data_IF_997562225141
#
_entry.id   IF_997562225141
#
_cell.length_a   1.000
_cell.length_b   1.000
_cell.length_c   1.000
_cell.angle_alpha   90.00
_cell.angle_beta   90.00
_cell.angle_gamma   90.00
#
_symmetry.space_group_name_H-M   'P 1'
#
loop_
_entity.id
_entity.type
_entity.pdbx_description
1 polymer ?
#
# COMPACT_ATOMS: atom_id res chain seq x y z
N UNK A 1 -29.22 -1.86 -6.20
CA UNK A 1 -28.62 -0.58 -5.95
C UNK A 1 -27.16 0.00 -5.66
N UNK A 2 -27.51 1.42 -6.17
CA UNK A 2 -26.43 1.91 -7.11
C UNK A 2 -25.98 3.14 -6.28
N UNK A 3 -24.99 3.56 -6.02
CA UNK A 3 -24.81 4.86 -5.45
C UNK A 3 -24.09 5.71 -6.14
N UNK A 4 -25.01 7.24 -6.17
CA UNK A 4 -24.38 8.28 -7.37
C UNK A 4 -24.25 9.15 -6.38
N UNK A 5 -22.67 9.60 -6.55
CA UNK A 5 -22.22 11.29 -6.55
C UNK A 5 -22.77 12.22 -7.85
N UNK A 6 -23.52 12.85 -7.03
CA UNK A 6 -24.44 14.45 -7.98
C UNK A 6 -22.92 15.38 -8.43
N UNK A 7 -23.03 16.07 -9.54
CA UNK A 7 -22.39 17.15 -10.09
C UNK A 7 -23.89 18.19 -9.44
N UNK A 8 -23.39 19.23 -9.48
CA UNK A 8 -24.44 20.63 -9.67
C UNK A 8 -23.74 21.26 -11.22
N UNK A 9 -24.28 21.16 -12.30
CA UNK A 9 -23.41 22.32 -12.85
C UNK A 9 -24.86 23.38 -13.49
N UNK A 10 -24.82 24.47 -12.70
CA UNK A 10 -25.70 25.55 -13.39
C UNK A 10 -25.17 27.36 -13.42
N UNK A 11 -25.36 27.54 -14.70
CA UNK A 11 -24.95 28.84 -15.27
C UNK A 11 -25.10 30.12 -15.18
N UNK A 12 -24.12 31.14 -15.46
CA UNK A 12 -24.54 32.52 -16.08
C UNK A 12 -25.15 33.52 -15.40
N UNK A 13 -24.68 34.55 -15.10
CA UNK A 13 -25.27 35.58 -14.28
C UNK A 13 -24.67 36.95 -14.14
N UNK A 14 -24.33 38.25 -15.45
CA UNK A 14 -23.54 39.02 -15.42
C UNK A 14 -23.95 40.67 -14.30
N UNK A 15 -23.24 40.96 -13.42
CA UNK A 15 -22.95 42.51 -13.34
C UNK A 15 -22.37 42.84 -12.64
N UNK A 16 -21.29 43.87 -12.57
CA UNK A 16 -20.18 44.46 -12.12
C UNK A 16 -20.18 45.49 -10.44
N UNK A 17 -19.38 44.97 -10.01
CA UNK A 17 -18.52 46.21 -8.66
C UNK A 17 -19.34 46.56 -7.36
N UNK A 18 -18.37 47.12 -6.98
CA UNK A 18 -17.92 47.47 -5.75
C UNK A 18 -18.22 47.34 -4.46
N UNK A 19 -17.22 47.26 -3.35
CA UNK A 19 -17.51 48.07 -1.69
C UNK A 19 -17.65 46.77 -0.71
N UNK A 20 -16.52 46.78 0.07
CA UNK A 20 -16.51 46.52 1.05
C UNK A 20 -16.84 47.33 2.30
N UNK A 21 -17.87 47.79 3.22
CA UNK A 21 -16.90 47.18 4.51
C UNK A 21 -17.20 46.35 5.71
N UNK A 22 -16.34 45.98 6.92
CA UNK A 22 -16.49 45.96 8.09
C UNK A 22 -17.74 45.55 8.70
N UNK A 23 -17.53 44.62 9.53
CA UNK A 23 -18.14 44.71 11.20
C UNK A 23 -19.45 43.55 11.65
N UNK A 24 -18.24 42.93 12.57
CA UNK A 24 -19.09 42.71 13.90
C UNK A 24 -20.18 41.17 14.52
N UNK A 25 -19.50 40.74 15.67
CA UNK A 25 -20.43 40.02 16.61
C UNK A 25 -20.51 38.51 16.09
N UNK A 26 -20.16 37.68 16.87
CA UNK A 26 -20.67 36.40 17.03
C UNK A 26 -19.63 34.81 17.72
N UNK A 27 -19.27 34.82 18.49
CA UNK A 27 -18.31 33.58 19.09
C UNK A 27 -19.57 32.88 20.17
N UNK A 28 -19.25 31.52 19.47
CA UNK A 28 -20.25 30.32 20.35
C UNK A 28 -18.88 29.41 20.00
N UNK A 29 -18.39 29.02 21.26
CA UNK A 29 -17.46 27.55 21.40
C UNK A 29 -18.04 26.92 21.75
N UNK A 30 -17.91 25.72 21.53
CA UNK A 30 -18.96 24.35 21.62
C UNK A 30 -18.04 23.73 22.31
N UNK A 31 -18.13 23.18 23.62
CA UNK A 31 -17.44 22.51 24.77
C UNK A 31 -17.67 21.25 24.65
N UNK A 32 -16.16 20.52 24.79
CA UNK A 32 -16.30 18.90 24.72
C UNK A 32 -16.97 17.82 25.64
N UNK A 33 -17.78 16.62 25.44
CA UNK A 33 -17.70 15.67 26.34
C UNK A 33 -16.56 15.40 26.89
N UNK A 34 -16.14 15.01 28.35
CA UNK A 34 -15.28 14.77 29.33
C UNK A 34 -16.32 14.15 30.36
N UNK A 35 -16.02 12.48 29.94
CA UNK A 35 -16.52 11.52 31.41
C UNK A 35 -15.73 11.20 32.62
N UNK A 36 -16.16 11.65 33.89
CA UNK A 36 -15.27 11.80 34.64
C UNK A 36 -15.93 11.30 35.89
N UNK A 37 -16.14 10.41 37.19
CA UNK A 37 -16.49 10.72 38.77
C UNK A 37 -17.57 10.21 38.62
N UNK A 38 -17.58 9.14 39.54
CA UNK A 38 -17.16 8.78 40.95
C UNK A 38 -17.77 9.04 41.69
N UNK A 39 -18.83 7.41 42.30
CA UNK A 39 -19.26 7.10 43.50
C UNK A 39 -19.54 5.74 43.82
N UNK A 40 -19.54 4.99 44.45
CA UNK A 40 -19.50 5.13 45.65
C UNK A 40 -19.93 3.29 46.54
N UNK A 41 -18.88 2.64 46.99
CA UNK A 41 -19.15 1.61 48.42
C UNK A 41 -20.42 1.33 48.87
N UNK A 42 -20.48 -0.33 48.72
CA UNK A 42 -21.21 -0.92 49.80
C UNK A 42 -20.82 -2.12 49.79
N UNK A 43 -20.07 -2.57 51.16
CA UNK A 43 -19.42 -3.14 52.06
C UNK A 43 -21.18 -4.55 51.68
N UNK A 44 -20.65 -5.98 51.72
CA UNK A 44 -21.36 -7.16 51.63
C UNK A 44 -20.53 -8.71 51.62
N UNK A 45 -20.35 -8.99 52.80
CA UNK A 45 -19.61 -10.32 52.84
C UNK A 45 -20.71 -11.63 53.07
N UNK A 46 -20.41 -12.24 51.86
CA UNK A 46 -21.20 -13.88 52.14
C UNK A 46 -19.90 -14.64 51.12
N UNK A 47 -19.51 -15.45 51.88
CA UNK A 47 -19.15 -16.67 51.27
C UNK A 47 -19.63 -17.15 50.83
N UNK A 48 -19.41 -18.26 49.60
CA UNK A 48 -20.13 -19.14 48.44
C UNK A 48 -19.49 -20.14 47.73
N UNK A 49 -18.94 -21.36 47.95
CA UNK A 49 -19.01 -22.25 47.06
C UNK A 49 -19.61 -22.67 45.64
N UNK A 50 -18.82 -22.87 44.52
CA UNK A 50 -19.39 -24.12 43.46
C UNK A 50 -20.45 -24.39 42.40
N UNK A 51 -19.65 -24.90 41.86
CA UNK A 51 -20.75 -25.19 40.52
C UNK A 51 -20.84 -24.32 39.61
N UNK A 52 -20.27 -24.58 38.26
CA UNK A 52 -19.93 -25.78 37.72
C UNK A 52 -21.20 -25.72 36.17
N UNK A 53 -20.64 -24.96 35.11
CA UNK A 53 -21.30 -25.47 33.54
C UNK A 53 -20.27 -25.74 32.87
N UNK A 54 -19.72 -26.47 32.11
CA UNK A 54 -18.60 -26.72 31.00
C UNK A 54 -19.85 -27.01 29.67
N UNK A 55 -19.07 -26.42 28.72
CA UNK A 55 -19.24 -27.42 27.40
C UNK A 55 -18.03 -26.37 26.23
N UNK A 56 -16.82 -27.39 26.19
CA UNK A 56 -17.05 -28.97 25.70
C UNK A 56 -16.53 -28.81 24.16
N UNK A 57 -15.57 -28.21 23.51
CA UNK A 57 -15.46 -28.83 22.03
C UNK A 57 -14.11 -29.47 22.24
N UNK A 58 -13.67 -30.36 22.16
CA UNK A 58 -12.39 -31.18 22.70
C UNK A 58 -11.84 -31.30 20.83
N UNK A 59 -10.15 -31.54 21.33
CA UNK A 59 -9.31 -32.05 20.34
C UNK A 59 -8.62 -32.43 21.47
N UNK A 60 -8.51 -34.38 21.24
CA UNK A 60 -7.54 -35.35 22.38
C UNK A 60 -6.19 -34.45 22.61
N UNK A 61 -5.70 -34.84 23.63
CA UNK A 61 -4.44 -34.86 23.96
C UNK A 61 -3.37 -36.01 23.90
N UNK A 62 -2.21 -35.63 23.22
CA UNK A 62 -1.16 -36.82 23.33
C UNK A 62 -0.62 -36.53 24.47
N UNK A 63 -0.65 -37.64 25.66
CA UNK A 63 0.00 -37.91 26.82
C UNK A 63 1.76 -38.10 26.63
N UNK A 64 2.47 -37.64 26.51
CA UNK A 64 4.65 -37.66 26.75
C UNK A 64 4.71 -37.15 28.06
N UNK A 65 4.98 -38.33 28.67
CA UNK A 65 5.77 -38.85 30.11
C UNK A 65 6.43 -37.72 29.95
N UNK A 66 7.11 -37.08 31.06
CA UNK A 66 7.96 -36.93 31.97
C UNK A 66 9.08 -37.99 32.03
N UNK A 67 10.63 -37.55 32.09
CA UNK A 67 11.25 -38.64 31.90
C UNK A 67 13.22 -37.48 32.10
N UNK A 68 13.25 -37.87 33.73
CA UNK A 68 14.83 -36.98 33.93
C UNK A 68 15.53 -36.98 33.44
N UNK A 69 16.37 -36.33 33.25
CA UNK A 69 18.00 -36.27 32.53
C UNK A 69 18.41 -36.88 34.03
N UNK A 70 19.31 -37.82 33.35
CA UNK A 70 20.83 -38.45 34.02
C UNK A 70 21.80 -39.00 33.18
N UNK A 71 22.49 -38.00 33.26
CA UNK A 71 24.13 -37.61 32.49
C UNK A 71 24.95 -38.96 32.71
N UNK A 72 25.18 -39.93 31.81
CA UNK A 72 26.46 -41.07 32.03
C UNK A 72 26.86 -41.34 30.41
N UNK A 73 28.03 -40.53 30.51
CA UNK A 73 29.08 -41.12 29.19
C UNK A 73 29.19 -42.24 28.71
N UNK A 74 29.18 -42.98 27.90
CA UNK A 74 29.97 -43.77 27.14
C UNK A 74 29.74 -44.23 25.49
N UNK A 75 30.52 -43.91 24.78
CA UNK A 75 30.59 -44.02 23.27
C UNK A 75 30.35 -45.20 22.45
N UNK A 76 30.28 -44.55 21.14
CA UNK A 76 30.02 -45.50 19.85
C UNK A 76 29.02 -45.24 18.84
N UNK A 77 29.85 -44.34 17.55
CA UNK A 77 29.71 -44.77 16.64
C UNK A 77 28.65 -44.74 15.72
N UNK A 78 27.94 -44.03 15.54
CA UNK A 78 26.77 -43.87 14.20
C UNK A 78 26.25 -42.23 14.24
N UNK A 79 26.85 -41.37 13.49
CA UNK A 79 26.88 -39.72 13.84
C UNK A 79 26.14 -39.56 11.85
N UNK A 80 24.89 -40.17 12.00
CA UNK A 80 24.32 -39.55 10.86
C UNK A 80 23.76 -38.06 10.69
N UNK A 81 24.29 -36.82 10.38
CA UNK A 81 23.57 -35.53 10.90
C UNK A 81 22.20 -35.22 10.15
N UNK A 82 21.17 -35.52 11.02
CA UNK A 82 19.64 -35.58 10.42
C UNK A 82 19.43 -33.36 10.05
N UNK A 83 19.81 -33.65 8.98
CA UNK A 83 19.45 -32.11 8.49
C UNK A 83 17.70 -32.22 8.51
N UNK A 84 17.15 -31.81 9.40
CA UNK A 84 15.74 -31.80 9.19
C UNK A 84 15.67 -30.06 8.74
N UNK A 85 14.79 -30.12 7.45
CA UNK A 85 14.51 -29.16 6.35
C UNK A 85 14.22 -27.80 7.50
N UNK A 86 14.91 -26.66 7.12
CA UNK A 86 14.41 -25.40 8.52
C UNK A 86 13.31 -25.23 8.07
N UNK A 87 12.28 -25.79 7.28
CA UNK A 87 11.16 -25.28 6.71
C UNK A 87 9.89 -25.16 7.94
N UNK A 88 10.59 -26.87 8.47
CA UNK A 88 9.51 -27.26 9.67
C UNK A 88 9.35 -26.39 10.70
N UNK A 89 10.49 -26.19 11.26
CA UNK A 89 10.88 -25.13 12.24
C UNK A 89 10.38 -23.60 12.19
N UNK A 90 10.11 -23.41 10.91
CA UNK A 90 9.64 -22.29 11.04
C UNK A 90 7.76 -22.15 10.60
N UNK A 91 7.07 -23.51 10.60
CA UNK A 91 6.17 -23.65 10.56
C UNK A 91 5.51 -24.22 11.89
N UNK A 92 6.25 -24.49 12.73
CA UNK A 92 6.03 -25.01 14.32
C UNK A 92 6.00 -23.75 15.04
N UNK A 93 6.71 -22.68 14.39
CA UNK A 93 7.06 -21.28 15.33
C UNK A 93 6.26 -20.82 15.30
N UNK A 94 5.72 -20.31 13.53
CA UNK A 94 4.40 -19.71 13.55
C UNK A 94 3.26 -19.86 14.33
N UNK A 95 2.84 -21.75 14.46
CA UNK A 95 1.74 -22.07 14.91
C UNK A 95 1.84 -21.95 16.49
N UNK A 96 2.81 -21.76 17.42
CA UNK A 96 2.79 -21.26 18.59
C UNK A 96 3.01 -19.99 18.60
N UNK A 97 2.92 -18.98 17.73
CA UNK A 97 2.69 -17.62 17.92
C UNK A 97 1.35 -17.11 17.86
N UNK A 98 1.05 -18.02 17.67
CA UNK A 98 -0.73 -18.05 16.94
C UNK A 98 -1.81 -18.33 17.89
N UNK A 99 -1.37 -19.30 18.38
CA UNK A 99 -2.11 -20.32 19.30
C UNK A 99 -1.84 -20.13 20.33
N UNK A 100 -0.15 -20.22 21.20
CA UNK A 100 -0.08 -20.56 22.43
C UNK A 100 1.74 -19.82 22.72
N UNK A 101 1.68 -18.59 22.83
CA UNK A 101 2.81 -18.19 23.04
C UNK A 101 3.07 -18.35 24.32
N UNK A 102 4.45 -18.42 24.75
CA UNK A 102 4.80 -18.35 26.20
C UNK A 102 5.82 -17.16 26.40
N UNK A 103 5.48 -16.23 26.29
CA UNK A 103 6.53 -15.54 26.35
C UNK A 103 6.68 -14.44 27.72
N UNK A 104 4.99 -14.01 28.32
CA UNK A 104 5.18 -13.75 29.88
C UNK A 104 4.48 -15.11 30.93
N UNK A 105 4.29 -16.06 30.48
CA UNK A 105 3.83 -17.33 31.36
C UNK A 105 2.44 -17.15 31.66
N UNK A 106 1.86 -15.83 31.25
CA UNK A 106 0.21 -15.73 31.94
C UNK A 106 -0.72 -15.23 30.73
N UNK A 107 -1.58 -15.10 31.86
CA UNK A 107 -2.76 -14.42 31.09
C UNK A 107 -2.47 -13.45 29.71
N UNK A 108 -1.50 -12.57 29.50
CA UNK A 108 -1.22 -11.79 28.38
C UNK A 108 -0.86 -11.82 27.25
N UNK A 109 -0.28 -13.73 27.42
CA UNK A 109 0.01 -14.14 26.23
C UNK A 109 -1.07 -14.86 25.61
N UNK A 110 -2.07 -14.94 25.96
CA UNK A 110 -3.43 -14.90 25.33
C UNK A 110 -3.87 -14.00 24.11
N UNK A 111 -3.53 -12.81 24.81
CA UNK A 111 -3.74 -11.17 24.08
C UNK A 111 -2.90 -10.96 22.83
N UNK A 112 -1.39 -11.59 23.18
CA UNK A 112 -0.91 -11.30 22.70
C UNK A 112 -0.72 -12.33 21.25
N UNK A 113 -1.47 -13.89 21.68
CA UNK A 113 -1.98 -14.88 20.18
C UNK A 113 -2.70 -13.73 19.62
N UNK A 114 -3.48 -13.15 19.78
CA UNK A 114 -5.10 -12.25 19.49
C UNK A 114 -4.44 -11.36 18.71
N UNK A 115 -2.82 -10.48 18.87
CA UNK A 115 -2.20 -9.29 18.21
C UNK A 115 -1.66 -9.98 17.26
N UNK A 116 -0.67 -11.43 17.66
CA UNK A 116 -0.28 -11.68 16.29
C UNK A 116 -0.91 -12.55 15.32
N UNK A 117 -2.26 -12.79 15.64
CA UNK A 117 -3.43 -13.06 14.42
C UNK A 117 -3.59 -12.39 13.39
N UNK A 118 -3.88 -10.82 14.27
CA UNK A 118 -4.01 -9.95 13.39
C UNK A 118 -2.89 -9.26 12.73
N UNK A 119 -2.07 -9.65 13.12
CA UNK A 119 -0.59 -9.15 12.03
C UNK A 119 -0.52 -10.28 10.92
N UNK A 120 -0.43 -11.56 11.46
CA UNK A 120 -0.53 -12.74 10.28
C UNK A 120 -1.78 -12.50 9.47
N UNK A 121 -3.16 -11.74 9.83
CA UNK A 121 -3.96 -11.29 9.23
C UNK A 121 -4.14 -10.58 8.24
N UNK A 122 -2.81 -9.52 8.23
CA UNK A 122 -2.30 -8.59 7.68
C UNK A 122 -1.16 -9.02 6.62
N UNK A 123 -0.58 -9.97 7.09
CA UNK A 123 0.44 -10.27 5.96
C UNK A 123 1.87 -9.12 6.75
N UNK A 124 1.66 -8.37 7.44
CA UNK A 124 2.89 -7.98 7.97
C UNK A 124 2.98 -8.09 9.45
N UNK A 125 4.24 -7.49 10.18
CA UNK A 125 4.30 -8.14 11.41
C UNK A 125 5.37 -8.79 11.81
N UNK A 126 5.72 -9.02 13.21
CA UNK A 126 6.38 -9.95 14.02
C UNK A 126 5.68 -10.69 15.32
N UNK A 127 5.52 -11.85 14.77
CA UNK A 127 4.93 -13.16 16.52
C UNK A 127 5.78 -12.93 17.12
N UNK A 128 5.76 -12.54 18.20
CA UNK A 128 6.67 -12.74 19.34
C UNK A 128 5.63 -13.85 20.57
N UNK A 129 6.72 -14.96 20.61
CA UNK A 129 6.14 -16.41 21.45
C UNK A 129 6.93 -16.71 22.10
N UNK A 130 8.48 -16.68 22.70
CA UNK A 130 9.26 -17.27 23.42
C UNK A 130 10.28 -16.29 23.64
N UNK A 131 10.69 -15.99 24.42
CA UNK A 131 11.94 -15.70 24.83
C UNK A 131 13.44 -15.48 24.38
N UNK A 132 13.30 -17.27 24.01
CA UNK A 132 14.54 -17.52 23.66
C UNK A 132 14.88 -17.54 22.16
N UNK A 133 13.62 -17.81 21.68
CA UNK A 133 13.63 -17.88 20.14
C UNK A 133 12.89 -16.46 19.03
N UNK A 134 13.80 -16.42 18.27
CA UNK A 134 13.56 -15.00 17.24
C UNK A 134 12.16 -15.06 17.13
N UNK A 135 11.57 -13.52 17.07
CA UNK A 135 10.03 -13.97 16.49
C UNK A 135 9.70 -14.21 15.15
N UNK A 136 8.44 -14.65 14.89
CA UNK A 136 8.49 -15.00 13.48
C UNK A 136 8.24 -13.71 12.49
N UNK A 137 8.53 -13.54 11.35
CA UNK A 137 7.84 -12.80 10.24
C UNK A 137 7.34 -13.23 9.84
N UNK A 138 5.96 -12.11 9.90
CA UNK A 138 4.27 -12.27 9.38
C UNK A 138 4.98 -11.44 7.72
N UNK A 139 4.89 -12.29 6.68
CA UNK A 139 4.85 -11.85 5.09
C UNK A 139 3.54 -11.77 4.21
N UNK A 140 3.22 -11.21 3.33
CA UNK A 140 1.98 -11.80 2.82
C UNK A 140 1.76 -13.07 2.04
N UNK A 141 3.35 -13.85 2.28
CA UNK A 141 3.10 -14.80 1.43
C UNK A 141 3.02 -16.27 2.96
N UNK A 142 2.57 -15.20 4.32
CA UNK A 142 2.07 -16.36 5.19
C UNK A 142 0.75 -16.38 4.72
N UNK A 143 0.60 -18.18 5.05
CA UNK A 143 -0.81 -18.86 5.04
C UNK A 143 -2.31 -18.63 5.65
N UNK A 144 -1.87 -17.39 6.73
CA UNK A 144 -2.84 -16.78 7.77
C UNK A 144 -3.33 -15.64 6.71
N UNK A 145 -2.68 -14.78 5.89
CA UNK A 145 -3.13 -14.02 5.22
C UNK A 145 -4.63 -13.65 5.02
N UNK A 146 -5.30 -12.73 5.62
CA UNK A 146 -6.61 -12.95 4.88
C UNK A 146 -7.08 -11.50 4.45
N UNK A 147 -6.48 -10.45 5.00
CA UNK A 147 -7.11 -9.18 4.18
C UNK A 147 -6.24 -8.48 3.24
N UNK A 148 -6.96 -9.18 1.66
CA UNK A 148 -6.93 -8.59 0.42
C UNK A 148 -7.24 -7.75 0.05
N UNK A 149 -6.78 -6.51 -0.83
CA UNK A 149 -7.85 -5.84 -1.20
C UNK A 149 -7.27 -5.88 -2.93
N UNK A 150 -8.13 -6.02 -4.11
CA UNK A 150 -8.01 -6.01 -5.47
C UNK A 150 -8.64 -4.70 -5.53
N UNK A 151 -7.73 -3.61 -6.42
CA UNK A 151 -7.94 -2.79 -6.70
C UNK A 151 -8.33 -2.78 -8.53
N UNK A 152 -9.22 -2.44 -9.18
CA UNK A 152 -9.64 -2.36 -10.90
C UNK A 152 -9.11 -0.93 -11.38
N UNK A 153 -7.98 -0.71 -12.18
CA UNK A 153 -7.71 0.00 -13.05
C UNK A 153 -8.51 0.06 -14.48
N UNK A 154 -8.78 1.25 -15.27
CA UNK A 154 -9.21 0.82 -16.27
C UNK A 154 -8.42 1.05 -17.40
N UNK A 155 -8.28 -0.20 -17.97
CA UNK A 155 -6.82 0.07 -19.05
C UNK A 155 -6.73 0.99 -20.07
N UNK A 156 -5.68 1.82 -20.14
CA UNK A 156 -5.61 2.56 -21.00
C UNK A 156 -5.92 2.08 -22.34
N UNK A 157 -6.75 2.73 -23.65
CA UNK A 157 -7.07 2.91 -25.03
C UNK A 157 -6.32 3.25 -25.67
N UNK A 158 -5.07 4.08 -25.43
CA UNK A 158 -4.47 5.10 -25.67
C UNK A 158 -3.25 3.85 -26.76
N UNK A 159 -3.11 4.21 -28.07
CA UNK A 159 -1.93 3.68 -28.76
C UNK A 159 -0.86 4.44 -29.06
N UNK A 160 0.37 3.85 -29.22
CA UNK A 160 1.39 4.38 -29.35
C UNK A 160 1.59 5.80 -29.99
N UNK A 161 0.75 5.77 -31.09
CA UNK A 161 1.18 7.09 -31.91
C UNK A 161 0.25 8.17 -31.67
N UNK A 162 -0.56 7.87 -30.17
CA UNK A 162 -1.40 9.42 -29.14
C UNK A 162 0.13 9.59 -28.67
N UNK A 163 1.22 8.98 -28.58
CA UNK A 163 2.83 9.73 -28.08
C UNK A 163 2.58 10.72 -26.60
N UNK A 164 1.12 9.72 -25.62
CA UNK A 164 1.12 10.20 -24.54
C UNK A 164 2.21 9.11 -23.53
N UNK A 165 3.05 10.78 -22.87
CA UNK A 165 3.97 10.17 -21.87
C UNK A 165 3.44 10.86 -20.42
N UNK A 166 3.28 9.98 -19.18
CA UNK A 166 3.22 10.57 -17.78
C UNK A 166 4.22 10.68 -17.70
N UNK A 167 4.42 12.40 -16.64
CA UNK A 167 5.14 12.28 -16.14
C UNK A 167 4.70 12.62 -14.46
N UNK A 168 5.56 11.64 -13.52
CA UNK A 168 5.10 12.15 -12.10
C UNK A 168 6.05 12.98 -11.36
N UNK A 169 5.47 14.29 -10.48
CA UNK A 169 6.04 15.28 -10.18
C UNK A 169 6.11 15.04 -8.61
N UNK A 170 6.94 15.74 -8.14
CA UNK A 170 6.91 16.06 -6.49
C UNK A 170 6.85 17.57 -5.71
N UNK A 171 5.41 17.65 -6.78
CA UNK A 171 4.90 18.96 -6.50
C UNK A 171 3.69 18.99 -6.79
N UNK A 172 3.21 20.25 -5.95
CA UNK A 172 1.51 20.03 -5.67
C UNK A 172 0.72 20.46 -7.00
N UNK A 173 -0.08 20.02 -7.31
CA UNK A 173 -1.06 20.40 -8.62
C UNK A 173 -1.21 22.37 -9.01
N UNK A 174 -1.16 22.51 -7.79
CA UNK A 174 -1.70 23.95 -7.63
C UNK A 174 -0.26 24.63 -8.33
N UNK A 175 0.94 24.24 -7.53
CA UNK A 175 2.04 24.75 -8.19
C UNK A 175 2.63 24.78 -9.48
N UNK A 176 2.06 23.34 -10.28
CA UNK A 176 2.13 22.78 -11.55
C UNK A 176 1.51 23.74 -12.55
N UNK A 177 0.66 23.81 -12.00
CA UNK A 177 -0.55 24.93 -13.05
C UNK A 177 -0.34 26.22 -13.05
N UNK A 178 0.45 27.04 -11.93
CA UNK A 178 0.52 28.15 -11.73
C UNK A 178 1.84 28.28 -13.01
N UNK A 179 2.62 27.37 -12.67
CA UNK A 179 4.38 27.49 -13.58
C UNK A 179 3.73 26.46 -14.82
N UNK A 180 2.90 26.80 -15.49
CA UNK A 180 2.99 25.38 -16.47
C UNK A 180 3.68 25.70 -18.14
N UNK A 181 3.28 27.04 -18.20
CA UNK A 181 3.89 27.62 -19.21
C UNK A 181 5.81 27.42 -19.18
N UNK A 182 5.86 27.89 -17.71
CA UNK A 182 7.99 27.57 -17.56
C UNK A 182 8.23 26.23 -17.67
N UNK A 183 7.29 25.44 -17.22
CA UNK A 183 7.71 23.83 -16.80
C UNK A 183 7.57 23.27 -18.66
N UNK A 184 6.47 23.43 -19.46
CA UNK A 184 6.34 23.23 -20.81
C UNK A 184 8.09 23.95 -21.70
N UNK A 185 8.18 25.24 -21.25
CA UNK A 185 9.28 25.68 -21.91
C UNK A 185 10.85 24.63 -21.41
N UNK A 186 10.82 24.59 -19.82
CA UNK A 186 11.52 23.24 -19.62
C UNK A 186 11.55 22.21 -19.91
N UNK A 187 10.52 21.63 -20.22
CA UNK A 187 10.49 20.12 -21.52
C UNK A 187 10.93 19.84 -22.53
N UNK A 188 10.77 21.24 -23.22
CA UNK A 188 11.25 21.84 -24.67
C UNK A 188 12.97 21.66 -24.38
N UNK A 189 13.29 22.34 -23.57
CA UNK A 189 14.85 22.20 -23.31
C UNK A 189 15.15 20.99 -23.12
N UNK A 190 14.44 20.20 -22.21
CA UNK A 190 15.44 18.97 -21.64
C UNK A 190 15.22 17.92 -23.35
N UNK A 191 14.39 18.44 -24.61
CA UNK A 191 13.89 17.53 -25.72
C UNK A 191 15.02 18.31 -26.43
N UNK A 192 16.52 19.16 -25.98
CA UNK A 192 16.94 19.43 -26.92
C UNK A 192 16.95 21.07 -27.32
N UNK A 193 15.49 21.65 -27.00
CA UNK A 193 15.17 22.93 -27.49
C UNK A 193 15.06 23.23 -28.99
N UNK A 194 14.78 21.71 -29.59
CA UNK A 194 14.70 21.97 -31.29
C UNK A 194 13.30 22.45 -32.02
N UNK A 195 13.40 23.98 -32.53
CA UNK A 195 12.15 24.60 -32.85
C UNK A 195 11.43 23.52 -33.94
N UNK A 196 11.88 22.85 -34.59
CA UNK A 196 10.82 21.43 -35.27
C UNK A 196 10.22 20.77 -33.73
N UNK A 197 10.41 20.98 -32.48
CA UNK A 197 9.29 20.30 -31.35
C UNK A 197 8.59 20.83 -30.77
N UNK A 198 7.77 21.03 -30.18
CA UNK A 198 6.54 20.95 -29.43
C UNK A 198 5.77 20.35 -28.43
N UNK A 199 6.05 21.19 -27.04
CA UNK A 199 5.86 20.33 -26.13
C UNK A 199 4.12 20.54 -25.81
N UNK A 200 3.25 19.74 -25.47
CA UNK A 200 1.93 19.91 -25.23
C UNK A 200 1.74 19.11 -24.39
N UNK A 201 0.75 19.78 -22.96
CA UNK A 201 0.35 19.32 -22.26
C UNK A 201 -1.49 18.60 -21.98
N UNK A 202 -2.06 17.47 -22.18
CA UNK A 202 -2.59 16.84 -22.34
C UNK A 202 -3.50 16.79 -20.69
N UNK A 203 -3.34 16.64 -19.98
CA UNK A 203 -3.66 16.67 -18.80
C UNK A 203 -2.71 16.54 -17.49
N UNK A 204 -3.45 17.47 -15.92
CA UNK A 204 -2.66 17.50 -15.00
C UNK A 204 -4.10 17.14 -13.76
N UNK A 205 -3.19 16.04 -13.09
CA UNK A 205 -3.97 15.42 -11.98
C UNK A 205 -3.62 15.18 -10.54
N UNK A 206 -3.66 15.74 -9.65
CA UNK A 206 -3.23 15.32 -8.16
C UNK A 206 -3.24 14.16 -8.03
N UNK A 207 -1.85 13.46 -7.15
CA UNK A 207 -1.68 12.25 -6.79
C UNK A 207 -1.65 12.69 -5.10
N UNK A 208 -1.92 11.24 -4.32
CA UNK A 208 -1.63 11.86 -2.89
C UNK A 208 0.24 12.16 -2.47
N UNK A 209 0.24 12.97 -1.52
CA UNK A 209 1.77 12.86 -1.03
C UNK A 209 2.26 14.20 -1.81
N UNK A 210 1.32 15.10 -1.85
CA UNK A 210 1.87 16.52 -2.74
C UNK A 210 2.24 16.41 -4.18
N UNK A 211 2.41 14.92 -4.85
CA UNK A 211 2.50 14.42 -5.98
C UNK A 211 1.67 14.98 -7.16
N UNK A 212 1.67 15.20 -8.34
CA UNK A 212 1.37 15.86 -9.56
C UNK A 212 1.54 14.66 -10.72
N UNK A 213 0.46 14.36 -11.33
CA UNK A 213 0.87 13.34 -12.94
C UNK A 213 0.33 14.64 -13.89
N UNK A 214 1.21 14.69 -14.56
CA UNK A 214 1.34 15.70 -15.66
C UNK A 214 1.45 14.50 -17.22
N UNK A 215 0.08 14.30 -18.44
CA UNK A 215 0.42 13.67 -19.09
C UNK A 215 0.72 15.23 -20.33
N UNK A 216 1.98 14.85 -21.49
CA UNK A 216 2.17 15.35 -21.65
C UNK A 216 2.44 14.59 -23.65
N UNK A 217 2.43 15.10 -24.75
CA UNK A 217 3.25 14.30 -25.93
C UNK A 217 3.70 15.88 -26.78
N UNK A 218 4.60 15.21 -27.62
CA UNK A 218 5.73 15.92 -28.36
C UNK A 218 4.62 16.35 -29.38
N UNK A 219 5.03 16.81 -30.61
CA UNK A 219 4.97 17.04 -31.95
C UNK A 219 6.14 17.29 -32.37
N UNK A 220 6.51 16.55 -33.83
CA UNK A 220 7.51 17.26 -34.64
C UNK A 220 6.77 17.23 -35.42
N UNK A 221 7.06 18.83 -36.33
CA UNK A 221 7.01 19.42 -38.21
C UNK A 221 8.27 18.92 -38.43
N UNK A 222 8.05 18.11 -39.87
CA UNK A 222 9.06 17.70 -40.58
C UNK A 222 9.14 18.79 -41.71
N UNK A 223 10.80 18.40 -42.24
CA UNK A 223 10.96 19.97 -43.08
C UNK A 223 10.05 20.15 -44.33
N UNK A 224 9.30 19.40 -44.55
CA UNK A 224 7.95 19.42 -46.09
C UNK A 224 6.77 19.97 -45.25
N UNK A 225 6.82 20.36 -43.89
CA UNK A 225 5.96 21.01 -43.48
C UNK A 225 4.88 20.33 -42.55
N UNK A 226 4.62 19.25 -42.53
CA UNK A 226 4.06 17.96 -42.23
C UNK A 226 4.28 17.54 -40.46
N UNK A 227 3.35 17.50 -39.69
CA UNK A 227 3.56 17.55 -38.10
C UNK A 227 2.34 15.89 -37.79
N UNK A 228 3.30 15.60 -37.00
CA UNK A 228 3.21 14.40 -36.18
C UNK A 228 3.47 14.22 -34.78
N UNK A 229 2.68 13.48 -34.32
CA UNK A 229 3.09 12.98 -32.72
C UNK A 229 4.62 12.17 -32.36
N UNK A 230 5.11 12.74 -31.75
CA UNK A 230 5.87 11.27 -31.52
C UNK A 230 5.79 10.42 -30.66
N UNK A 231 5.90 9.15 -31.49
CA UNK A 231 5.53 8.23 -30.59
C UNK A 231 5.98 7.46 -29.21
N UNK A 232 4.85 7.43 -28.04
CA UNK A 232 4.63 7.29 -26.97
C UNK A 232 6.48 6.87 -26.09
N UNK A 233 6.42 5.46 -26.83
CA UNK A 233 7.54 4.42 -27.14
C UNK A 233 8.98 5.30 -27.39
N UNK A 234 9.09 5.71 -28.10
CA UNK A 234 10.43 7.02 -28.75
C UNK A 234 10.44 8.07 -27.74
N UNK A 235 9.13 8.50 -27.18
CA UNK A 235 9.69 9.86 -26.31
C UNK A 235 10.24 9.43 -24.74
N UNK A 236 9.58 7.49 -24.60
CA UNK A 236 9.96 7.49 -23.23
C UNK A 236 10.90 6.92 -23.23
N UNK A 237 11.72 6.59 -24.21
CA UNK A 237 12.77 6.07 -24.64
C UNK A 237 13.97 6.98 -24.65
N UNK A 238 13.69 8.24 -24.78
CA UNK A 238 14.18 9.03 -24.83
C UNK A 238 14.73 9.47 -23.01
N UNK A 239 13.56 10.08 -22.46
CA UNK A 239 13.49 10.11 -21.13
C UNK A 239 14.66 9.26 -20.11
N UNK A 240 14.53 8.29 -20.62
CA UNK A 240 15.03 7.14 -20.16
C UNK A 240 16.77 7.13 -20.20
N UNK A 241 17.43 7.83 -21.25
CA UNK A 241 18.58 8.42 -21.28
C UNK A 241 19.29 8.94 -19.82
N UNK A 242 20.09 8.36 -19.18
CA UNK A 242 20.69 8.69 -18.20
C UNK A 242 20.98 10.34 -18.24
N UNK A 243 21.44 11.24 -18.99
CA UNK A 243 21.39 12.99 -18.95
C UNK A 243 19.96 13.14 -18.56
N UNK A 244 19.14 12.83 -19.95
CA UNK A 244 17.86 13.45 -19.90
C UNK A 244 17.12 13.22 -18.66
N UNK A 245 17.26 11.76 -17.78
CA UNK A 245 16.35 11.43 -16.87
C UNK A 245 17.21 12.34 -15.74
N UNK A 246 18.22 12.54 -15.69
CA UNK A 246 19.06 13.62 -14.60
C UNK A 246 18.51 15.06 -14.40
N UNK A 247 17.86 15.62 -16.24
CA UNK A 247 17.42 17.06 -16.06
C UNK A 247 16.12 17.05 -15.78
N UNK A 248 15.12 15.82 -15.80
CA UNK A 248 14.14 15.54 -15.84
C UNK A 248 13.95 15.36 -14.07
N UNK A 249 14.81 14.82 -13.24
CA UNK A 249 15.00 14.89 -11.84
C UNK A 249 14.91 16.00 -11.31
N UNK A 250 15.96 16.92 -11.71
CA UNK A 250 15.93 18.36 -11.46
C UNK A 250 14.95 19.21 -11.34
N UNK A 251 13.88 18.74 -12.44
CA UNK A 251 12.54 19.44 -12.79
C UNK A 251 11.84 19.32 -11.92
N UNK A 252 12.21 17.78 -10.88
CA UNK A 252 11.03 17.32 -10.04
C UNK A 252 10.39 16.36 -10.29
N UNK A 253 10.59 15.47 -10.87
CA UNK A 253 10.42 14.27 -11.87
C UNK A 253 10.80 13.05 -10.92
N UNK A 254 9.61 12.20 -10.70
CA UNK A 254 10.18 11.41 -9.99
C UNK A 254 9.83 9.95 -10.74
N UNK A 255 8.97 9.24 -11.65
CA UNK A 255 8.30 8.33 -12.45
C UNK A 255 7.77 9.21 -13.94
N UNK A 256 8.46 8.29 -14.39
CA UNK A 256 8.10 8.65 -16.04
C UNK A 256 7.28 7.25 -16.45
N UNK A 257 6.33 7.14 -17.46
CA UNK A 257 5.89 6.30 -17.97
C UNK A 257 5.28 6.15 -19.13
N UNK A 258 4.34 5.39 -20.44
CA UNK A 258 3.83 5.62 -20.97
C UNK A 258 2.42 5.32 -20.98
N UNK A 259 1.49 5.96 -21.50
CA UNK A 259 -0.38 5.81 -21.77
C UNK A 259 -0.26 4.54 -22.63
N UNK A 260 0.35 3.88 -22.93
CA UNK A 260 0.23 2.91 -23.87
C UNK A 260 -0.64 1.44 -23.32
N UNK A 261 -1.84 0.67 -24.54
CA UNK A 261 -2.29 -0.14 -24.28
C UNK A 261 -1.01 -1.26 -24.33
N UNK A 262 -1.63 -1.81 -22.92
CA UNK A 262 -1.27 -3.41 -23.37
C UNK A 262 -1.16 -3.91 -24.09
N UNK A 263 -0.73 -4.84 -24.82
CA UNK A 263 -0.61 -6.40 -25.66
C UNK A 263 -1.33 -7.09 -25.10
N UNK A 264 -2.18 -7.58 -25.64
CA UNK A 264 -3.02 -9.34 -25.57
C UNK A 264 -1.88 -9.76 -24.69
N UNK A 265 -0.83 -10.33 -24.89
CA UNK A 265 0.51 -11.19 -24.70
C UNK A 265 0.72 -10.37 -22.95
N UNK A 266 0.99 -9.48 -23.02
CA UNK A 266 1.06 -8.10 -21.73
C UNK A 266 0.19 -8.88 -20.49
N UNK A 267 -1.16 -8.32 -21.05
CA UNK A 267 -2.20 -9.08 -20.61
C UNK A 267 -2.24 -10.41 -19.83
N UNK A 268 -2.27 -11.32 -20.80
CA UNK A 268 -2.31 -12.80 -20.56
C UNK A 268 -1.14 -12.51 -19.41
N UNK A 269 -0.29 -12.20 -19.43
CA UNK A 269 1.28 -12.64 -18.64
C UNK A 269 1.11 -11.90 -17.26
N UNK A 270 0.27 -11.32 -17.16
CA UNK A 270 -0.14 -10.21 -15.62
C UNK A 270 -1.36 -11.11 -15.26
N UNK A 271 -2.13 -11.40 -15.65
CA UNK A 271 -3.35 -12.58 -15.03
C UNK A 271 -2.54 -14.00 -14.78
N UNK A 272 -1.48 -14.44 -15.52
CA UNK A 272 -1.08 -15.63 -15.04
C UNK A 272 -0.18 -15.70 -13.81
N UNK A 273 0.28 -14.69 -13.88
CA UNK A 273 1.03 -14.78 -12.61
C UNK A 273 0.71 -13.81 -11.36
N UNK A 274 -0.29 -14.16 -10.34
CA UNK A 274 -0.87 -13.59 -9.13
C UNK A 274 0.40 -12.42 -8.43
N UNK A 275 -0.10 -11.51 -8.00
CA UNK A 275 1.07 -10.90 -6.50
C UNK A 275 1.16 -11.76 -5.63
N UNK A 276 2.67 -11.70 -5.10
CA UNK A 276 2.37 -12.17 -3.79
C UNK A 276 0.96 -12.34 -2.72
N UNK A 277 0.99 -13.02 -1.92
CA UNK A 277 -0.26 -13.56 -1.11
C UNK A 277 -1.70 -13.32 -1.54
N UNK A 278 -1.70 -13.49 -3.06
CA UNK A 278 -3.21 -13.70 -3.92
C UNK A 278 -3.22 -15.23 -4.33
N UNK A 279 -4.22 -15.91 -4.28
CA UNK A 279 -4.45 -16.86 -5.06
C UNK A 279 -4.37 -16.97 -6.05
N UNK A 280 -4.04 -18.07 -6.98
CA UNK A 280 -4.78 -17.88 -8.39
C UNK A 280 -5.93 -18.48 -8.64
N UNK A 281 -6.72 -18.66 -8.03
CA UNK A 281 -8.11 -18.57 -8.23
C UNK A 281 -8.73 -17.64 -7.66
N UNK A 282 -8.01 -16.78 -6.70
CA UNK A 282 -8.74 -15.27 -6.49
C UNK A 282 -8.45 -14.15 -7.76
N UNK A 283 -7.34 -14.44 -8.14
CA UNK A 283 -6.33 -14.07 -9.39
C UNK A 283 -7.45 -13.75 -11.03
N UNK A 284 -7.75 -14.98 -11.62
CA UNK A 284 -7.89 -15.13 -12.57
C UNK A 284 -9.29 -14.80 -12.81
#
# INVERSE_FOLDING_TARGET
MAFNFGTPSGTSGTAAATAAPAGFFGSTQNKGFGFGTGFGTTTGTSTGLGTGLGTGLGFGGFNTQQQQQQQTTLGGLFSQPTHAPAQSNQLINTASALSAPTLLGDERDAILAKWNQLQAFWGTGKGYFNNNIPPVEFTLENPFCRFKAVGYSCMPNNKDEDGLVVLVFNKKETDIRSQQQQLVESLHKVLGGNQTLTVNVEGIKTLPDDQTEVVIYVVERSPNGTSRRVPATTLYAHFEQTNIKTQLQQLGVTLSMTRTELSPAQIKQLLQNPPAGMSPESWS
#
